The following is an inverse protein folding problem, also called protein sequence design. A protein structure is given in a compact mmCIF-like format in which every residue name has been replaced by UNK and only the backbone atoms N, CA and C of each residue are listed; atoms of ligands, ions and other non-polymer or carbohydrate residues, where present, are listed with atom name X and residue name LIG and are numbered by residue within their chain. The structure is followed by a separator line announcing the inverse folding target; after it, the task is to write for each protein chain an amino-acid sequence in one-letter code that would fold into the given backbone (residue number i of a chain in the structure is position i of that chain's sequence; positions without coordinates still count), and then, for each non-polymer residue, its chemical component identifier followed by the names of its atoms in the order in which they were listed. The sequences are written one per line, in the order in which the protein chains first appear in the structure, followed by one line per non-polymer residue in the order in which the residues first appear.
data_IF_393909674968
#
_entry.id   IF_393909674968
#
_cell.length_a   1.000
_cell.length_b   1.000
_cell.length_c   1.000
_cell.angle_alpha   90.00
_cell.angle_beta   90.00
_cell.angle_gamma   90.00
#
_symmetry.space_group_name_H-M   'P 1'
#
loop_
_entity.id
_entity.type
_entity.pdbx_description
1 polymer ?
#
# COMPACT_ATOMS: atom_id res chain seq x y z
N UNK A 1 45.06 -78.17 -0.69
CA UNK A 1 44.91 -76.37 -0.81
C UNK A 1 44.40 -76.33 -1.78
N UNK A 2 42.86 -75.78 -1.51
CA UNK A 2 42.59 -75.19 -3.04
C UNK A 2 42.77 -74.04 -3.95
N UNK A 3 42.87 -74.39 -5.00
CA UNK A 3 41.26 -74.04 -6.04
C UNK A 3 40.79 -72.75 -6.43
N UNK A 4 40.93 -72.23 -7.37
CA UNK A 4 40.16 -71.51 -8.21
C UNK A 4 39.20 -71.18 -8.37
N UNK A 5 38.50 -69.64 -8.61
CA UNK A 5 38.05 -69.44 -9.76
C UNK A 5 36.24 -69.12 -9.45
N UNK A 6 36.32 -68.01 -10.05
CA UNK A 6 35.13 -67.00 -10.60
C UNK A 6 33.75 -67.81 -10.99
N UNK A 7 32.76 -67.05 -10.28
CA UNK A 7 31.59 -66.55 -10.83
C UNK A 7 30.66 -67.24 -12.05
N UNK A 8 28.72 -67.00 -11.48
CA UNK A 8 27.77 -67.50 -12.51
C UNK A 8 26.89 -67.03 -11.54
N UNK A 9 25.98 -66.37 -12.25
CA UNK A 9 24.52 -65.98 -12.77
C UNK A 9 23.78 -66.79 -13.30
N UNK A 10 22.62 -67.40 -13.78
CA UNK A 10 21.41 -66.83 -13.36
C UNK A 10 20.03 -67.66 -13.61
N UNK A 11 18.93 -66.97 -12.77
CA UNK A 11 17.61 -67.54 -12.86
C UNK A 11 17.10 -68.11 -12.81
N UNK A 12 15.33 -68.10 -11.74
CA UNK A 12 14.35 -68.28 -12.13
C UNK A 12 13.82 -69.38 -11.50
N UNK A 13 12.94 -69.53 -11.00
CA UNK A 13 11.45 -70.32 -10.93
C UNK A 13 10.23 -69.83 -10.04
N UNK A 14 9.23 -70.03 -10.45
CA UNK A 14 7.77 -69.70 -9.88
C UNK A 14 7.27 -70.94 -8.53
N UNK A 15 6.73 -70.25 -7.31
CA UNK A 15 5.48 -71.30 -6.78
C UNK A 15 4.90 -69.59 -5.95
N UNK A 16 3.46 -69.71 -6.30
CA UNK A 16 2.49 -68.96 -5.25
C UNK A 16 1.91 -69.80 -4.35
N UNK A 17 1.34 -68.99 -3.23
CA UNK A 17 -0.02 -69.34 -2.58
C UNK A 17 -0.53 -68.25 -1.71
N UNK A 18 -1.44 -67.79 -1.73
CA UNK A 18 -1.81 -66.93 -0.65
C UNK A 18 -2.28 -67.52 0.66
N UNK A 19 -2.60 -66.75 1.97
CA UNK A 19 -3.66 -67.14 3.13
C UNK A 19 -2.40 -66.68 4.10
N UNK A 20 -2.88 -64.88 4.51
CA UNK A 20 -4.16 -64.96 5.71
C UNK A 20 -3.98 -65.41 6.61
N UNK A 21 -4.05 -64.44 8.04
CA UNK A 21 -4.28 -64.74 9.48
C UNK A 21 -3.20 -64.81 10.40
N UNK A 22 -3.72 -64.07 11.76
CA UNK A 22 -3.77 -63.82 12.91
C UNK A 22 -1.94 -63.58 12.98
N UNK A 23 -1.88 -62.37 14.28
CA UNK A 23 -2.98 -62.13 15.52
C UNK A 23 -1.97 -61.80 16.00
N UNK A 24 -1.39 -60.63 16.62
CA UNK A 24 -1.14 -60.30 18.40
C UNK A 24 -0.79 -58.71 18.76
N UNK A 25 -1.68 -58.32 18.94
CA UNK A 25 -2.19 -56.83 19.67
C UNK A 25 -0.74 -56.62 20.56
N UNK A 26 -0.52 -55.21 20.25
CA UNK A 26 0.34 -54.33 21.19
C UNK A 26 -0.20 -53.33 21.63
N UNK A 27 -0.74 -53.07 22.68
CA UNK A 27 -1.62 -52.12 23.25
C UNK A 27 -0.79 -51.11 23.58
N UNK A 28 -1.77 -49.77 23.29
CA UNK A 28 -1.56 -48.80 23.29
C UNK A 28 -2.14 -47.66 24.33
N UNK A 29 -1.45 -46.86 25.15
CA UNK A 29 -2.40 -46.12 26.08
C UNK A 29 -3.37 -44.92 26.02
N UNK A 30 -4.51 -45.71 26.31
CA UNK A 30 -5.92 -44.74 26.64
C UNK A 30 -6.01 -43.42 26.90
N UNK A 31 -6.93 -42.86 25.10
CA UNK A 31 -6.84 -41.73 25.65
C UNK A 31 -8.02 -41.36 26.61
N UNK A 32 -7.69 -40.10 27.38
CA UNK A 32 -8.25 -39.65 28.78
C UNK A 32 -9.16 -38.44 27.82
N UNK A 33 -10.94 -38.84 27.73
CA UNK A 33 -11.53 -37.79 27.17
C UNK A 33 -11.18 -36.37 27.92
N UNK A 34 -11.46 -35.26 27.09
CA UNK A 34 -11.89 -34.42 27.40
C UNK A 34 -13.10 -33.37 27.14
N UNK A 35 -14.00 -33.44 28.00
CA UNK A 35 -15.54 -33.25 27.53
C UNK A 35 -15.80 -31.68 26.72
N UNK A 36 -16.64 -32.16 25.38
CA UNK A 36 -16.81 -31.23 25.18
C UNK A 36 -17.85 -29.92 25.66
N UNK A 37 -17.14 -28.83 25.84
CA UNK A 37 -18.07 -27.63 26.05
C UNK A 37 -18.62 -27.23 24.49
N UNK A 38 -20.18 -27.62 24.77
CA UNK A 38 -21.48 -27.07 24.26
C UNK A 38 -21.76 -25.87 25.09
N UNK A 39 -21.01 -24.86 24.24
CA UNK A 39 -21.65 -23.84 24.80
C UNK A 39 -23.15 -23.54 24.08
N UNK A 40 -24.60 -23.46 25.35
CA UNK A 40 -25.37 -23.16 24.42
C UNK A 40 -25.29 -21.61 24.32
N UNK A 41 -25.97 -21.63 22.98
CA UNK A 41 -26.58 -20.15 22.35
C UNK A 41 -27.69 -19.62 23.42
N UNK A 42 -27.82 -18.81 24.59
CA UNK A 42 -29.14 -18.45 24.77
C UNK A 42 -29.84 -17.64 23.82
N UNK A 43 -31.22 -18.26 23.87
CA UNK A 43 -32.03 -17.51 23.22
C UNK A 43 -32.02 -15.94 23.38
N UNK A 44 -32.75 -15.35 21.94
CA UNK A 44 -32.59 -13.86 22.16
C UNK A 44 -33.29 -12.99 23.00
N UNK A 45 -33.53 -12.28 23.74
CA UNK A 45 -34.32 -11.46 24.62
C UNK A 45 -35.30 -10.65 23.66
N UNK A 46 -36.50 -10.98 24.28
CA UNK A 46 -37.76 -10.32 22.84
C UNK A 46 -37.48 -8.57 22.93
N UNK A 47 -37.63 -7.62 21.88
CA UNK A 47 -37.31 -6.19 22.18
C UNK A 47 -38.06 -5.34 22.58
N UNK A 48 -37.71 -4.99 23.92
CA UNK A 48 -38.37 -4.02 24.85
C UNK A 48 -39.42 -3.29 24.22
N UNK A 49 -40.80 -2.89 24.42
CA UNK A 49 -42.06 -1.89 24.04
C UNK A 49 -41.30 -0.11 24.10
N UNK A 50 -41.53 0.12 23.45
CA UNK A 50 -41.61 1.79 23.25
C UNK A 50 -40.28 2.38 22.89
N UNK A 51 -40.45 2.54 21.27
CA UNK A 51 -39.85 3.82 20.71
C UNK A 51 -40.46 3.55 19.43
N UNK A 52 -41.42 4.90 19.50
CA UNK A 52 -42.60 5.37 18.67
C UNK A 52 -41.51 6.58 17.92
N UNK A 53 -41.17 6.17 16.89
CA UNK A 53 -40.88 7.71 15.07
C UNK A 53 -41.58 8.71 15.54
N UNK A 54 -40.98 9.61 15.75
CA UNK A 54 -41.39 11.09 15.86
C UNK A 54 -41.92 11.52 13.89
N UNK A 55 -43.35 11.72 13.94
CA UNK A 55 -43.40 11.95 12.37
C UNK A 55 -43.08 13.41 12.55
N UNK A 56 -42.09 13.93 11.59
CA UNK A 56 -41.14 14.99 10.95
C UNK A 56 -42.48 15.73 10.16
N UNK A 57 -43.61 16.75 10.62
CA UNK A 57 -44.15 17.07 10.30
C UNK A 57 -43.67 18.27 9.06
N UNK A 58 -44.37 18.50 8.02
CA UNK A 58 -43.91 19.22 7.09
C UNK A 58 -44.87 20.74 7.20
N UNK A 59 -43.95 21.41 6.96
CA UNK A 59 -44.40 22.82 7.02
C UNK A 59 -45.51 23.31 6.36
N UNK A 60 -46.70 23.61 7.20
CA UNK A 60 -48.10 23.75 6.68
C UNK A 60 -47.98 25.30 5.71
N UNK A 61 -48.69 25.95 5.07
CA UNK A 61 -48.83 26.99 4.02
C UNK A 61 -49.13 28.46 5.12
N UNK A 62 -48.49 29.34 4.88
CA UNK A 62 -49.36 30.72 5.19
C UNK A 62 -50.71 31.03 4.37
N UNK A 63 -51.61 31.43 5.46
CA UNK A 63 -52.53 32.32 5.26
C UNK A 63 -52.36 33.35 4.45
N UNK A 64 -53.11 33.87 3.76
CA UNK A 64 -53.24 35.09 2.56
C UNK A 64 -54.12 35.90 3.09
N UNK A 65 -53.80 37.22 2.97
CA UNK A 65 -54.34 38.36 3.49
C UNK A 65 -54.48 38.94 2.16
N UNK A 66 -55.99 39.38 2.02
CA UNK A 66 -56.73 40.24 0.73
C UNK A 66 -56.81 41.52 0.81
N UNK A 67 -56.43 42.47 -0.18
CA UNK A 67 -56.96 43.32 -0.22
C UNK A 67 -56.44 44.64 0.00
N UNK A 68 -55.88 45.62 -0.85
CA UNK A 68 -56.27 46.87 -1.38
C UNK A 68 -55.57 47.30 -2.33
N UNK A 69 -55.87 46.97 -3.94
CA UNK A 69 -55.53 48.51 -4.64
C UNK A 69 -55.73 50.03 -4.01
N UNK A 70 -55.07 50.59 -4.76
CA UNK A 70 -55.60 51.87 -5.51
C UNK A 70 -54.63 52.36 -6.52
N UNK A 71 -55.27 52.80 -7.61
CA UNK A 71 -54.80 53.13 -8.78
C UNK A 71 -53.89 54.77 -8.59
N UNK A 72 -52.64 54.12 -9.74
CA UNK A 72 -52.05 55.71 -9.94
C UNK A 72 -51.23 55.48 -10.89
N UNK A 73 -51.76 55.69 -12.62
CA UNK A 73 -51.37 56.24 -14.06
C UNK A 73 -50.15 55.24 -14.19
N UNK A 74 -50.07 55.86 -15.95
CA UNK A 74 -48.86 55.07 -15.86
C UNK A 74 -47.32 56.17 -16.67
N UNK A 75 -46.53 55.54 -16.05
CA UNK A 75 -45.59 55.51 -16.26
C UNK A 75 -44.31 54.87 -17.59
N UNK A 76 -44.12 55.37 -18.77
CA UNK A 76 -43.31 54.77 -19.65
C UNK A 76 -42.67 53.84 -19.28
N UNK A 77 -42.41 53.08 -19.67
CA UNK A 77 -41.58 51.67 -19.22
C UNK A 77 -40.67 51.73 -20.57
N UNK A 78 -39.02 52.37 -20.71
CA UNK A 78 -38.42 52.85 -21.73
C UNK A 78 -37.75 51.08 -22.15
N UNK A 79 -38.20 50.94 -22.62
CA UNK A 79 -37.90 49.65 -23.88
C UNK A 79 -36.37 49.43 -24.28
N UNK A 80 -35.44 49.88 -22.94
CA UNK A 80 -34.15 48.87 -23.13
C UNK A 80 -34.16 47.85 -23.88
N UNK A 81 -33.88 47.77 -24.99
CA UNK A 81 -33.32 46.75 -25.54
C UNK A 81 -32.36 46.34 -25.12
N UNK A 82 -32.39 45.18 -24.23
CA UNK A 82 -31.16 44.68 -23.86
C UNK A 82 -31.13 43.98 -24.82
N UNK A 83 -29.27 44.42 -26.00
CA UNK A 83 -29.00 43.69 -26.85
C UNK A 83 -28.35 42.32 -26.00
N UNK A 84 -29.05 41.32 -26.42
CA UNK A 84 -28.13 40.02 -25.91
C UNK A 84 -27.48 39.63 -26.86
N UNK A 85 -25.85 40.55 -26.72
CA UNK A 85 -25.07 40.12 -27.04
C UNK A 85 -24.73 38.55 -26.79
N UNK A 86 -25.12 38.20 -28.35
CA UNK A 86 -24.67 36.03 -28.44
C UNK A 86 -23.30 36.28 -27.61
N UNK A 87 -23.92 35.47 -26.32
CA UNK A 87 -21.95 34.71 -26.20
C UNK A 87 -21.10 34.33 -26.77
N UNK A 88 -19.80 34.57 -27.47
CA UNK A 88 -19.09 34.04 -28.36
C UNK A 88 -19.08 32.86 -27.90
N UNK A 89 -19.74 31.52 -29.21
CA UNK A 89 -19.73 30.18 -29.05
C UNK A 89 -18.25 29.95 -28.56
N UNK A 90 -18.40 29.58 -26.76
CA UNK A 90 -17.62 28.44 -26.30
C UNK A 90 -16.55 27.72 -26.87
N UNK A 91 -15.53 28.51 -27.72
CA UNK A 91 -14.01 27.68 -28.29
C UNK A 91 -14.03 26.78 -27.50
N UNK A 92 -14.82 25.44 -27.30
CA UNK A 92 -13.64 24.54 -26.68
C UNK A 92 -12.58 24.88 -27.75
N UNK A 93 -11.64 25.31 -27.76
CA UNK A 93 -9.87 25.06 -27.79
C UNK A 93 -9.85 24.59 -26.86
N UNK A 94 -10.07 22.89 -26.60
CA UNK A 94 -9.78 22.17 -26.33
C UNK A 94 -8.63 21.97 -26.52
N UNK A 95 -7.39 22.65 -25.85
CA UNK A 95 -5.96 22.87 -25.47
C UNK A 95 -5.62 21.06 -26.27
N UNK A 96 -5.41 21.01 -27.17
CA UNK A 96 -5.13 20.03 -28.39
C UNK A 96 -3.12 20.57 -28.47
N UNK A 97 -2.95 20.55 -27.43
CA UNK A 97 -1.61 20.91 -27.37
C UNK A 97 -0.68 19.76 -26.40
N UNK A 98 -0.90 18.92 -26.04
CA UNK A 98 0.24 17.94 -25.01
C UNK A 98 0.21 16.71 -25.91
N UNK A 99 0.61 16.76 -27.47
CA UNK A 99 1.58 15.39 -27.76
C UNK A 99 2.77 15.86 -27.05
N UNK A 100 2.66 14.49 -26.01
CA UNK A 100 3.80 13.62 -25.39
C UNK A 100 4.96 14.48 -24.96
N UNK A 101 4.68 15.33 -23.94
CA UNK A 101 6.04 15.94 -23.32
C UNK A 101 6.09 15.16 -22.20
N UNK A 102 6.90 13.85 -22.64
CA UNK A 102 7.48 12.80 -21.79
C UNK A 102 7.78 13.67 -20.69
N UNK A 103 6.84 13.61 -19.41
CA UNK A 103 7.06 14.08 -18.38
C UNK A 103 8.18 13.81 -17.82
N UNK A 104 9.11 14.15 -16.68
CA UNK A 104 10.54 14.08 -16.31
C UNK A 104 9.97 12.44 -14.98
N UNK A 105 8.96 12.09 -14.61
CA UNK A 105 8.66 10.69 -14.57
C UNK A 105 8.32 10.19 -15.19
N UNK A 106 7.97 10.37 -16.57
CA UNK A 106 7.64 9.37 -17.29
C UNK A 106 9.10 9.15 -17.92
N UNK A 107 10.18 9.53 -18.00
CA UNK A 107 11.31 9.14 -18.35
C UNK A 107 12.54 8.30 -17.12
N UNK A 108 11.79 9.02 -15.98
CA UNK A 108 12.46 7.89 -15.06
C UNK A 108 11.74 6.75 -14.95
N UNK A 109 10.32 6.61 -15.36
CA UNK A 109 9.37 5.29 -15.63
C UNK A 109 10.42 4.39 -16.38
N UNK A 110 10.56 4.76 -17.66
CA UNK A 110 11.58 4.26 -18.89
C UNK A 110 12.50 3.94 -18.75
N UNK A 111 13.27 4.49 -18.10
CA UNK A 111 14.98 4.16 -17.63
C UNK A 111 14.72 3.14 -16.03
N UNK A 112 13.43 3.10 -15.36
CA UNK A 112 13.75 2.40 -14.74
C UNK A 112 13.08 0.71 -15.18
N UNK A 113 12.19 0.84 -16.01
CA UNK A 113 11.93 -0.38 -17.05
C UNK A 113 12.92 -0.98 -17.85
N UNK A 114 14.12 -0.32 -18.25
CA UNK A 114 15.19 -0.75 -19.20
C UNK A 114 16.11 -1.29 -17.97
N UNK A 115 16.58 -0.59 -16.66
CA UNK A 115 17.36 -1.09 -15.94
C UNK A 115 16.58 -1.84 -15.26
N UNK A 116 15.54 -2.38 -15.02
CA UNK A 116 14.63 -3.55 -14.48
C UNK A 116 15.34 -4.98 -15.41
N UNK A 117 15.02 -4.50 -16.73
CA UNK A 117 14.92 -6.00 -17.89
C UNK A 117 16.60 -6.01 -17.40
N UNK A 118 17.69 -4.93 -17.48
CA UNK A 118 19.15 -5.37 -18.03
C UNK A 118 19.50 -5.98 -16.70
N UNK A 119 19.13 -5.77 -14.67
CA UNK A 119 19.13 -6.74 -14.01
C UNK A 119 18.78 -8.17 -14.32
N UNK A 120 17.47 -8.11 -14.59
CA UNK A 120 16.71 -9.79 -15.02
C UNK A 120 18.07 -10.52 -15.88
N UNK A 121 18.80 -9.88 -16.66
CA UNK A 121 19.76 -10.45 -17.85
C UNK A 121 21.02 -10.93 -17.13
N UNK A 122 21.61 -9.32 -15.73
CA UNK A 122 22.54 -9.90 -14.86
C UNK A 122 22.38 -11.28 -13.65
N UNK A 123 20.94 -11.38 -13.40
CA UNK A 123 20.95 -12.20 -12.27
C UNK A 123 20.75 -13.62 -13.22
N UNK A 124 20.41 -13.59 -14.19
CA UNK A 124 20.55 -14.94 -15.34
C UNK A 124 21.60 -15.74 -15.73
N UNK A 125 22.22 -14.77 -15.54
CA UNK A 125 23.55 -14.63 -17.30
C UNK A 125 24.86 -14.44 -16.80
N UNK A 126 24.91 -13.51 -15.52
CA UNK A 126 26.30 -13.02 -15.02
C UNK A 126 26.54 -13.46 -13.35
N UNK A 127 25.17 -13.32 -12.48
CA UNK A 127 25.55 -13.97 -10.87
C UNK A 127 25.41 -15.46 -11.35
N UNK A 128 26.80 -16.16 -10.33
CA UNK A 128 27.32 -17.16 -10.37
C UNK A 128 26.13 -18.09 -9.42
N UNK A 129 25.93 -18.94 -9.41
CA UNK A 129 24.57 -19.90 -8.27
C UNK A 129 25.85 -19.68 -7.07
N UNK A 130 24.57 -20.13 -6.01
CA UNK A 130 25.47 -20.37 -4.65
C UNK A 130 25.53 -21.66 -4.69
N UNK A 131 26.56 -22.25 -3.84
CA UNK A 131 26.60 -23.93 -4.22
C UNK A 131 25.73 -24.87 -3.01
N UNK A 132 25.08 -24.09 -2.54
CA UNK A 132 24.37 -25.24 -1.23
C UNK A 132 22.94 -25.11 -1.90
N UNK A 133 22.12 -23.73 -2.39
CA UNK A 133 20.73 -23.29 -2.44
C UNK A 133 20.60 -23.63 -4.15
N UNK A 134 21.70 -23.51 -4.77
CA UNK A 134 21.66 -23.24 -6.02
C UNK A 134 20.67 -22.26 -6.96
N UNK A 135 19.81 -22.71 -7.42
CA UNK A 135 19.24 -21.62 -8.82
C UNK A 135 18.22 -20.80 -7.33
N UNK A 136 18.17 -21.49 -6.98
CA UNK A 136 16.76 -20.59 -5.45
C UNK A 136 17.36 -19.26 -4.72
N UNK A 137 18.68 -19.48 -4.83
CA UNK A 137 19.04 -18.12 -4.73
C UNK A 137 18.86 -16.69 -5.07
N UNK A 138 18.81 -17.00 -6.27
CA UNK A 138 18.05 -15.82 -7.23
C UNK A 138 17.27 -14.91 -7.09
N UNK A 139 16.20 -15.73 -5.69
CA UNK A 139 15.26 -14.65 -4.87
C UNK A 139 15.50 -13.76 -4.52
N UNK A 140 17.10 -13.86 -3.77
CA UNK A 140 17.74 -12.72 -3.41
C UNK A 140 17.48 -11.79 -3.53
N UNK A 141 18.17 -11.35 -5.13
CA UNK A 141 18.30 -10.17 -6.07
C UNK A 141 17.34 -9.68 -6.14
N UNK A 142 15.36 -9.99 -5.90
CA UNK A 142 14.39 -9.26 -5.69
C UNK A 142 14.15 -9.31 -4.72
N UNK A 143 13.85 -10.38 -3.65
CA UNK A 143 13.78 -9.58 -1.99
C UNK A 143 14.69 -8.93 -1.24
N UNK A 144 15.78 -8.82 -1.49
CA UNK A 144 16.91 -8.05 -1.09
C UNK A 144 16.76 -6.24 -1.06
N UNK A 145 16.19 -5.94 -2.51
CA UNK A 145 15.94 -4.64 -2.86
C UNK A 145 14.59 -4.21 -2.73
N UNK A 146 13.76 -5.08 -2.32
CA UNK A 146 12.42 -5.00 -2.03
C UNK A 146 12.30 -4.19 -0.37
N UNK A 147 12.68 -5.02 -0.12
CA UNK A 147 13.28 -5.15 1.49
C UNK A 147 14.24 -3.76 2.15
N UNK A 148 14.92 -3.44 1.41
CA UNK A 148 15.81 -2.13 1.12
C UNK A 148 14.90 -0.97 1.17
N UNK A 149 14.49 -0.53 -0.43
CA UNK A 149 13.89 0.21 -0.63
C UNK A 149 12.54 0.31 0.42
N UNK A 150 11.84 -0.56 1.08
CA UNK A 150 10.72 -0.47 1.65
C UNK A 150 10.70 0.32 3.37
N UNK A 151 11.99 -0.33 3.68
CA UNK A 151 12.51 0.88 4.64
C UNK A 151 12.92 2.03 4.62
N UNK A 152 13.77 1.96 3.54
CA UNK A 152 14.11 3.39 2.94
C UNK A 152 12.52 4.61 3.01
N UNK A 153 11.76 3.90 2.41
CA UNK A 153 9.94 4.64 2.62
C UNK A 153 9.86 4.96 4.17
N UNK A 154 10.33 4.00 4.48
CA UNK A 154 9.73 4.44 5.91
C UNK A 154 10.23 5.37 6.28
N UNK A 155 11.08 5.31 6.30
CA UNK A 155 12.45 6.54 7.07
C UNK A 155 12.47 7.74 6.31
N UNK A 156 12.12 7.99 4.82
CA UNK A 156 11.14 9.22 4.26
C UNK A 156 10.35 9.29 4.93
N UNK A 157 9.17 8.73 4.83
CA UNK A 157 8.02 8.53 6.03
C UNK A 157 7.79 9.73 7.50
N UNK A 158 8.85 9.11 7.86
CA UNK A 158 8.82 9.41 9.17
C UNK A 158 9.92 10.99 9.27
N UNK A 159 10.82 10.98 8.52
CA UNK A 159 11.27 12.62 7.94
C UNK A 159 10.19 13.58 7.94
N UNK A 160 9.24 13.16 6.59
CA UNK A 160 8.24 13.88 6.80
C UNK A 160 7.47 14.34 7.77
N UNK A 161 6.48 13.21 8.35
CA UNK A 161 6.08 13.06 9.39
C UNK A 161 6.37 14.05 10.75
N UNK A 162 7.96 14.28 11.01
CA UNK A 162 8.51 15.69 12.02
C UNK A 162 8.75 16.51 11.29
N UNK A 163 8.94 16.20 10.11
CA UNK A 163 8.70 18.06 9.09
C UNK A 163 6.99 18.52 9.37
N UNK A 164 6.05 17.63 9.08
CA UNK A 164 4.47 17.93 9.39
C UNK A 164 4.52 18.69 10.76
N UNK A 165 5.08 17.91 11.82
CA UNK A 165 5.05 18.23 13.26
C UNK A 165 5.56 19.46 13.50
N UNK A 166 6.78 19.55 12.74
CA UNK A 166 7.53 21.01 13.06
C UNK A 166 6.76 22.10 12.24
N UNK A 167 6.22 21.79 11.41
CA UNK A 167 6.35 23.52 10.16
C UNK A 167 4.79 23.10 10.02
N UNK A 168 3.66 22.17 10.27
CA UNK A 168 2.53 22.23 10.27
C UNK A 168 1.73 22.12 8.65
N UNK A 169 2.62 21.98 7.37
CA UNK A 169 2.84 22.17 5.97
C UNK A 169 1.88 20.82 5.43
N UNK A 170 0.93 21.18 4.61
CA UNK A 170 0.22 19.72 4.64
C UNK A 170 0.85 19.19 3.31
N UNK A 171 1.48 19.57 2.63
CA UNK A 171 2.66 19.13 1.85
C UNK A 171 3.74 17.97 2.37
N UNK A 172 3.98 18.20 3.31
CA UNK A 172 4.63 17.16 4.18
C UNK A 172 3.84 16.11 4.83
N UNK A 173 2.40 15.96 5.04
CA UNK A 173 1.69 14.84 5.39
C UNK A 173 1.85 14.10 4.07
N UNK A 174 1.45 14.99 3.19
CA UNK A 174 0.77 13.96 1.77
C UNK A 174 2.04 13.27 1.19
N UNK A 175 3.10 13.91 1.53
CA UNK A 175 4.55 13.46 1.03
C UNK A 175 4.51 11.89 2.20
N UNK A 176 4.69 11.84 3.55
CA UNK A 176 4.61 10.86 4.42
C UNK A 176 3.18 9.74 4.23
N UNK A 177 2.65 10.43 3.85
CA UNK A 177 1.02 9.32 3.25
C UNK A 177 1.85 8.26 1.73
N UNK A 178 2.16 9.16 0.49
CA UNK A 178 3.08 8.43 -0.35
C UNK A 178 4.29 7.46 0.14
N UNK A 179 4.93 7.95 1.07
CA UNK A 179 5.91 7.15 1.22
C UNK A 179 5.49 6.41 2.27
N UNK A 180 4.32 6.01 2.50
CA UNK A 180 4.01 4.62 3.91
C UNK A 180 3.49 4.24 2.77
N UNK A 181 2.72 4.43 1.60
CA UNK A 181 2.14 3.43 1.10
C UNK A 181 3.09 2.81 0.12
N UNK A 182 3.94 3.50 -0.58
CA UNK A 182 5.16 2.88 -1.29
C UNK A 182 5.77 2.09 -0.11
N UNK A 183 6.23 2.18 0.84
CA UNK A 183 6.79 1.46 1.79
C UNK A 183 6.30 0.38 1.95
N UNK A 184 4.31 0.18 2.21
CA UNK A 184 3.91 -0.56 2.57
C UNK A 184 4.23 -1.64 1.46
N UNK A 185 3.84 -1.48 -0.18
CA UNK A 185 3.89 -1.97 -1.18
C UNK A 185 5.24 -2.93 -1.33
N UNK A 186 6.06 -2.59 -1.15
CA UNK A 186 7.53 -3.00 -1.23
C UNK A 186 7.26 -4.15 0.18
N UNK A 187 6.87 -3.78 1.28
CA UNK A 187 7.33 -4.30 2.52
C UNK A 187 6.00 -5.91 2.56
N UNK A 188 4.98 -5.64 1.88
CA UNK A 188 4.68 -6.30 1.47
C UNK A 188 4.89 -7.51 0.10
N UNK A 189 5.32 -7.26 -0.48
CA UNK A 189 6.10 -7.84 -1.97
C UNK A 189 7.51 -8.87 -0.83
N UNK A 190 8.25 -7.83 0.29
CA UNK A 190 8.98 -8.81 0.83
C UNK A 190 8.50 -9.71 1.69
N UNK A 191 7.01 -9.29 2.06
CA UNK A 191 6.94 -11.02 2.71
C UNK A 191 6.69 -11.70 2.14
N UNK A 192 6.08 -11.29 0.87
CA UNK A 192 5.65 -12.52 -0.03
C UNK A 192 6.75 -13.39 -0.56
N UNK A 193 7.81 -12.58 -0.99
CA UNK A 193 9.18 -13.09 -1.36
C UNK A 193 9.41 -14.36 -0.88
N UNK A 194 9.81 -13.58 1.02
CA UNK A 194 10.38 -14.20 1.66
C UNK A 194 9.82 -15.27 2.33
N UNK A 195 8.41 -15.25 2.25
CA UNK A 195 7.75 -16.43 2.09
C UNK A 195 8.25 -17.87 1.46
N UNK A 196 7.95 -16.79 -0.18
CA UNK A 196 8.38 -18.41 -0.92
C UNK A 196 9.82 -18.30 -0.81
N UNK A 197 10.61 -18.12 -0.69
CA UNK A 197 12.27 -18.42 -0.23
C UNK A 197 12.13 -18.96 1.08
N UNK A 198 11.62 -19.12 2.00
CA UNK A 198 11.28 -20.11 3.22
C UNK A 198 10.87 -21.04 3.15
N UNK A 199 9.80 -21.06 1.85
CA UNK A 199 8.99 -22.96 1.77
C UNK A 199 10.43 -23.65 1.23
N UNK A 200 11.21 -23.14 -0.11
CA UNK A 200 12.24 -23.94 -0.23
C UNK A 200 13.39 -23.96 0.36
N UNK A 201 13.61 -22.88 1.18
CA UNK A 201 14.94 -23.20 1.94
C UNK A 201 14.63 -24.01 3.61
N UNK A 202 13.62 -24.19 3.92
CA UNK A 202 13.62 -24.41 5.21
C UNK A 202 12.35 -25.27 5.39
N UNK A 203 11.88 -25.93 4.29
CA UNK A 203 10.37 -26.34 3.83
C UNK A 203 8.90 -25.61 4.76
N UNK A 204 9.29 -24.56 5.18
CA UNK A 204 8.25 -23.99 6.22
C UNK A 204 7.91 -22.60 5.40
N UNK A 205 6.54 -22.52 5.27
CA UNK A 205 5.64 -20.46 4.92
C UNK A 205 6.45 -19.67 5.30
N UNK A 206 6.13 -19.66 6.46
CA UNK A 206 6.52 -18.71 8.00
C UNK A 206 7.52 -19.65 9.23
N UNK A 207 8.48 -18.58 9.79
CA UNK A 207 8.80 -19.22 11.01
C UNK A 207 8.74 -18.02 11.99
N UNK A 208 8.81 -18.38 13.40
CA UNK A 208 8.53 -17.14 14.26
C UNK A 208 10.43 -16.53 14.87
N UNK A 209 10.68 -16.42 13.85
CA UNK A 209 12.12 -15.93 13.79
C UNK A 209 11.82 -14.32 14.06
N UNK A 210 12.93 -13.87 15.05
CA UNK A 210 12.80 -12.18 15.69
C UNK A 210 12.64 -11.31 14.19
N UNK A 211 13.40 -11.50 12.96
CA UNK A 211 13.40 -10.71 11.85
C UNK A 211 12.23 -10.74 11.20
N UNK A 212 11.37 -12.49 11.05
CA UNK A 212 10.75 -12.21 10.40
C UNK A 212 9.04 -11.47 11.48
N UNK A 213 9.29 -11.46 12.57
CA UNK A 213 8.14 -11.61 13.07
C UNK A 213 7.98 -10.16 13.23
N UNK A 214 9.12 -9.16 13.55
CA UNK A 214 9.33 -7.41 13.34
C UNK A 214 9.02 -7.36 12.04
N UNK A 215 9.34 -7.87 11.07
CA UNK A 215 8.81 -7.39 9.83
C UNK A 215 7.77 -7.44 9.55
N UNK A 216 6.83 -8.70 9.99
CA UNK A 216 5.21 -8.75 10.22
C UNK A 216 4.84 -7.30 11.05
N UNK A 217 4.83 -7.13 12.42
CA UNK A 217 4.80 -6.11 13.36
C UNK A 217 4.78 -4.65 12.52
N UNK A 218 5.93 -4.58 11.79
CA UNK A 218 6.32 -3.30 11.12
C UNK A 218 5.37 -3.11 10.05
N UNK A 219 4.89 -4.40 9.37
CA UNK A 219 3.90 -4.05 8.06
C UNK A 219 2.00 -3.84 8.93
N UNK A 220 1.93 -4.74 9.66
CA UNK A 220 1.03 -4.25 10.35
C UNK A 220 0.78 -2.52 10.87
N UNK A 221 1.76 -2.20 11.86
CA UNK A 221 1.95 -0.97 11.91
C UNK A 221 1.41 0.36 10.87
N UNK A 222 1.86 -0.07 9.81
CA UNK A 222 2.31 0.76 8.87
C UNK A 222 0.39 0.58 8.15
N UNK A 223 0.13 -0.38 7.74
CA UNK A 223 -1.37 -0.99 7.55
C UNK A 223 -2.10 -0.38 7.93
N UNK A 224 -1.78 -0.56 9.83
CA UNK A 224 -2.85 0.87 11.27
C UNK A 224 -2.59 1.82 10.55
N UNK A 225 -1.79 2.59 9.80
CA UNK A 225 -1.77 4.26 9.66
C UNK A 225 -2.53 3.85 8.30
N UNK A 226 -2.24 3.06 7.58
CA UNK A 226 -3.51 3.66 6.51
C UNK A 226 -5.36 3.66 6.48
N UNK A 227 -5.49 2.38 7.33
CA UNK A 227 -6.68 2.23 8.42
C UNK A 227 -7.21 3.86 8.60
N UNK A 228 -6.25 4.30 9.70
CA UNK A 228 -6.73 5.30 10.38
C UNK A 228 -6.41 6.94 9.61
N UNK A 229 -6.12 6.55 8.60
CA UNK A 229 -5.98 7.90 7.29
C UNK A 229 -7.33 7.46 6.99
N UNK A 230 -8.02 6.52 6.40
CA UNK A 230 -9.11 6.63 5.87
C UNK A 230 -10.16 6.83 6.83
N UNK A 231 -10.01 6.69 8.28
CA UNK A 231 -11.44 6.87 9.49
C UNK A 231 -11.75 8.73 8.75
N UNK A 232 -13.01 9.17 9.27
CA UNK A 232 -13.55 9.98 8.45
C UNK A 232 -13.50 11.21 9.90
N UNK A 233 -12.06 12.27 10.33
CA UNK A 233 -11.76 13.02 10.95
C UNK A 233 -11.79 14.11 10.32
N UNK A 234 -11.21 15.50 10.71
CA UNK A 234 -11.07 16.44 10.59
C UNK A 234 -9.52 16.29 10.03
N UNK A 235 -8.85 17.27 8.93
CA UNK A 235 -7.83 16.62 8.29
C UNK A 235 -6.68 16.94 8.75
N UNK A 236 -6.31 17.75 9.57
CA UNK A 236 -5.51 18.70 10.72
C UNK A 236 -5.28 17.75 11.86
N UNK A 237 -6.54 16.61 12.42
CA UNK A 237 -6.33 15.60 13.33
C UNK A 237 -5.90 14.71 12.67
N UNK A 238 -5.85 13.63 11.57
CA UNK A 238 -5.93 12.87 11.02
C UNK A 238 -4.32 12.89 10.92
N UNK A 239 -4.15 14.49 9.85
CA UNK A 239 -2.50 14.04 9.74
C UNK A 239 -1.45 14.24 10.68
N UNK A 240 -1.85 14.57 11.69
CA UNK A 240 -1.13 15.00 13.58
C UNK A 240 -1.03 12.89 13.89
N UNK A 241 -2.53 12.67 14.10
CA UNK A 241 -2.24 11.04 14.09
C UNK A 241 -1.45 9.90 13.56
N UNK A 242 -1.86 10.15 12.20
CA UNK A 242 -0.58 9.47 11.24
C UNK A 242 0.68 10.00 11.47
N UNK A 243 1.32 11.13 11.77
CA UNK A 243 2.49 11.40 11.74
C UNK A 243 3.12 10.49 13.01
N UNK A 244 2.16 10.90 14.33
CA UNK A 244 2.79 9.95 15.56
C UNK A 244 2.64 8.54 15.20
N UNK A 245 1.56 7.78 14.46
CA UNK A 245 1.91 6.29 14.67
C UNK A 245 3.18 6.20 13.65
N UNK A 246 3.02 6.60 12.31
CA UNK A 246 4.75 6.60 11.14
C UNK A 246 5.63 7.03 11.87
N UNK A 247 6.01 8.16 13.05
CA UNK A 247 6.99 8.23 13.51
C UNK A 247 7.39 6.55 14.97
N UNK A 248 5.95 6.45 15.46
CA UNK A 248 6.33 5.34 16.32
C UNK A 248 6.67 4.10 15.54
N UNK A 249 5.96 3.77 14.69
CA UNK A 249 6.34 2.78 13.94
C UNK A 249 8.02 2.76 12.94
N UNK A 250 8.37 3.92 12.96
CA UNK A 250 9.58 4.17 12.71
C UNK A 250 11.06 3.76 13.48
N UNK A 251 10.36 3.80 14.65
CA UNK A 251 11.20 2.58 16.02
C UNK A 251 11.56 1.11 15.77
N UNK A 252 10.87 0.78 14.86
CA UNK A 252 10.90 -0.97 14.50
C UNK A 252 11.65 -1.03 13.36
N UNK A 253 11.61 0.07 12.60
CA UNK A 253 13.00 -0.28 11.51
C UNK A 253 13.87 -0.69 11.86
N UNK A 254 14.73 0.17 12.88
CA UNK A 254 16.07 -0.50 13.11
C UNK A 254 15.74 -1.92 14.23
N UNK A 255 14.96 -2.05 14.77
CA UNK A 255 14.83 -3.25 15.16
C UNK A 255 14.63 -4.50 14.35
N UNK A 256 14.27 -4.23 13.19
CA UNK A 256 13.89 -5.11 11.78
C UNK A 256 15.81 -5.29 11.47
N UNK A 257 16.39 -4.48 10.98
CA UNK A 257 17.48 -4.57 11.08
C UNK A 257 18.65 -4.65 11.86
N UNK A 258 18.75 -5.05 13.19
CA UNK A 258 19.33 -5.40 14.03
C UNK A 258 18.89 -6.68 14.57
N UNK A 259 17.95 -7.44 14.31
CA UNK A 259 17.15 -8.30 14.93
C UNK A 259 18.18 -9.64 14.46
N UNK A 260 18.39 -9.73 13.20
CA UNK A 260 19.28 -10.87 13.06
C UNK A 260 20.97 -11.07 14.10
N UNK A 261 21.21 -9.82 14.54
CA UNK A 261 22.81 -9.29 15.24
C UNK A 261 21.99 -9.86 16.81
N UNK A 262 21.77 -9.06 17.16
CA UNK A 262 20.73 -9.37 18.65
C UNK A 262 19.97 -10.47 18.89
N UNK A 263 19.78 -11.21 17.94
CA UNK A 263 18.91 -12.45 18.41
C UNK A 263 19.48 -13.72 17.54
N UNK A 264 19.15 -14.95 17.95
CA UNK A 264 20.01 -15.96 17.40
C UNK A 264 18.72 -16.06 16.14
N UNK A 265 18.79 -16.29 14.63
CA UNK A 265 18.27 -15.92 13.77
C UNK A 265 18.90 -16.85 12.29
N UNK A 266 17.62 -17.58 11.86
CA UNK A 266 17.86 -18.22 10.65
C UNK A 266 18.19 -17.82 9.37
N UNK A 267 17.82 -16.26 9.85
CA UNK A 267 18.31 -15.14 8.44
C UNK A 267 19.52 -15.23 8.23
N UNK A 268 20.11 -15.79 7.18
CA UNK A 268 21.34 -14.99 6.43
C UNK A 268 21.77 -13.42 6.65
N UNK A 269 22.59 -13.16 7.50
CA UNK A 269 23.29 -11.61 7.05
C UNK A 269 24.02 -11.24 6.28
N UNK A 270 24.09 -10.86 5.13
CA UNK A 270 24.99 -10.57 3.78
C UNK A 270 25.80 -9.71 4.27
N UNK A 271 25.31 -8.47 5.51
CA UNK A 271 25.96 -7.23 5.48
C UNK A 271 27.02 -7.80 7.05
N UNK A 272 26.67 -8.70 7.75
CA UNK A 272 27.86 -8.94 9.08
C UNK A 272 28.85 -9.81 9.18
N UNK A 273 28.97 -10.41 8.09
CA UNK A 273 30.11 -11.90 8.45
C UNK A 273 31.52 -11.05 8.23
N UNK A 274 32.32 -11.11 9.47
CA UNK A 274 33.34 -10.62 9.43
C UNK A 274 34.01 -12.45 9.03
N UNK A 275 34.32 -12.25 7.46
CA UNK A 275 34.91 -12.96 6.80
C UNK A 275 33.78 -14.40 5.65
N UNK A 276 32.71 -13.78 5.69
CA UNK A 276 32.41 -14.14 4.24
C UNK A 276 31.63 -13.35 3.72
N UNK A 277 32.11 -12.76 2.96
CA UNK A 277 31.64 -11.80 2.00
C UNK A 277 30.32 -12.39 1.05
N UNK A 278 29.71 -11.36 0.10
CA UNK A 278 28.97 -11.69 -0.68
C UNK A 278 30.35 -12.18 -2.16
N UNK A 279 30.93 -12.82 -2.80
CA UNK A 279 31.41 -13.00 -4.31
C UNK A 279 31.38 -11.64 -4.78
N UNK A 280 32.40 -11.30 -5.30
CA UNK A 280 32.35 -9.68 -6.01
C UNK A 280 31.12 -9.76 -7.11
N UNK A 281 30.98 -10.88 -7.91
CA UNK A 281 30.02 -10.89 -9.00
C UNK A 281 28.28 -11.04 -8.54
N UNK A 282 28.37 -11.61 -7.72
CA UNK A 282 26.95 -11.68 -6.88
C UNK A 282 26.76 -10.15 -6.16
N UNK A 283 27.83 -9.61 -5.46
CA UNK A 283 27.91 -8.18 -4.88
C UNK A 283 27.27 -6.91 -5.88
N UNK A 284 27.64 -7.21 -7.26
CA UNK A 284 27.97 -6.20 -8.12
C UNK A 284 26.40 -6.52 -8.42
N UNK A 285 25.96 -6.96 -8.87
CA UNK A 285 24.71 -7.84 -9.21
C UNK A 285 23.32 -7.08 -7.90
N UNK A 286 23.59 -7.84 -6.95
CA UNK A 286 22.55 -7.17 -6.19
C UNK A 286 23.17 -5.59 -6.03
N UNK A 287 24.18 -4.76 -5.99
CA UNK A 287 23.81 -3.53 -6.36
C UNK A 287 23.59 -2.89 -7.62
N UNK A 288 23.59 -3.42 -8.63
CA UNK A 288 22.49 -3.34 -9.62
C UNK A 288 21.46 -3.65 -9.67
N UNK A 289 20.88 -4.80 -9.13
CA UNK A 289 19.33 -4.75 -8.68
C UNK A 289 18.76 -3.45 -7.49
N UNK A 290 19.56 -3.14 -6.22
CA UNK A 290 19.55 -1.90 -5.77
C UNK A 290 19.25 -0.58 -6.49
N UNK A 291 20.19 -0.48 -7.68
CA UNK A 291 20.14 0.87 -7.93
C UNK A 291 18.58 0.90 -9.35
N UNK A 292 18.35 -0.31 -9.73
CA UNK A 292 17.30 -0.69 -10.36
C UNK A 292 15.74 -0.36 -10.03
N UNK A 293 16.01 -1.05 -8.95
CA UNK A 293 14.94 -1.19 -7.69
C UNK A 293 14.50 0.64 -7.01
N UNK A 294 16.00 1.35 -7.39
CA UNK A 294 15.72 2.87 -6.73
C UNK A 294 14.48 3.80 -7.47
N UNK A 295 14.94 3.60 -9.24
CA UNK A 295 14.52 4.28 -9.83
C UNK A 295 12.66 3.34 -10.25
N UNK A 296 12.55 2.47 -10.06
CA UNK A 296 11.16 2.22 -9.54
C UNK A 296 10.70 2.51 -8.24
N UNK A 297 10.99 2.71 -7.16
CA UNK A 297 10.90 2.85 -6.11
C UNK A 297 10.19 4.53 -6.23
N UNK A 298 11.26 5.44 -6.35
CA UNK A 298 11.57 6.87 -6.58
C UNK A 298 10.29 7.19 -7.50
N UNK A 299 10.38 6.67 -8.22
CA UNK A 299 8.75 6.96 -9.67
C UNK A 299 7.67 6.79 -8.93
N UNK A 300 7.52 5.57 -8.11
CA UNK A 300 6.30 4.86 -7.80
C UNK A 300 5.95 6.31 -6.48
N UNK A 301 7.05 6.48 -5.71
CA UNK A 301 6.89 7.73 -5.15
C UNK A 301 6.51 8.71 -5.05
N UNK A 302 7.42 9.13 -6.68
CA UNK A 302 6.76 10.97 -6.68
C UNK A 302 5.94 10.77 -7.36
N UNK A 303 5.44 10.04 -8.38
CA UNK A 303 3.86 10.04 -8.92
C UNK A 303 2.93 9.67 -7.62
N UNK A 304 2.82 8.84 -7.00
CA UNK A 304 2.01 9.09 -5.68
C UNK A 304 1.68 10.19 -4.44
N UNK A 305 2.94 10.43 -4.44
CA UNK A 305 2.72 12.39 -4.08
C UNK A 305 1.93 12.90 -4.87
N UNK A 306 2.29 12.97 -6.53
CA UNK A 306 1.93 14.11 -7.65
C UNK A 306 0.03 13.91 -7.59
N UNK A 307 -0.37 12.62 -7.29
CA UNK A 307 -1.32 12.11 -7.08
C UNK A 307 -2.28 12.82 -5.82
N UNK A 308 -1.86 12.83 -4.94
CA UNK A 308 -2.38 13.30 -3.58
C UNK A 308 -2.51 14.96 -4.01
N UNK A 309 -1.08 15.36 -3.89
CA UNK A 309 -1.60 17.07 -4.08
C UNK A 309 -1.92 17.32 -5.06
N UNK A 310 -2.22 16.54 -6.13
CA UNK A 310 -3.12 17.09 -7.40
C UNK A 310 -5.20 17.08 -6.80
N UNK A 311 -5.31 15.52 -6.35
CA UNK A 311 -6.39 15.27 -5.79
C UNK A 311 -6.81 16.61 -4.35
N UNK A 312 -5.91 16.76 -3.44
CA UNK A 312 -5.92 18.02 -2.87
C UNK A 312 -6.22 19.15 -3.35
N UNK A 313 -5.78 19.64 -4.28
CA UNK A 313 -5.91 20.73 -4.86
C UNK A 313 -7.66 20.95 -5.82
N UNK A 314 -7.76 19.58 -6.77
CA UNK A 314 -8.96 19.57 -7.08
C UNK A 314 -9.83 19.84 -6.15
N UNK A 315 -9.73 19.36 -4.56
CA UNK A 315 -11.36 19.19 -3.71
C UNK A 315 -11.12 20.77 -3.39
N UNK A 316 -10.10 21.32 -3.16
CA UNK A 316 -10.35 22.64 -2.41
C UNK A 316 -10.88 23.40 -4.11
N UNK A 317 -10.14 23.17 -4.43
CA UNK A 317 -11.08 24.41 -5.97
C UNK A 317 -12.68 23.80 -6.30
N UNK A 318 -13.03 22.69 -5.86
CA UNK A 318 -14.15 22.42 -6.07
C UNK A 318 -14.88 22.98 -5.06
N UNK A 319 -14.69 23.24 -3.49
CA UNK A 319 -14.99 23.71 -2.47
C UNK A 319 -15.32 24.91 -2.77
N UNK A 320 -14.52 25.94 -3.21
CA UNK A 320 -14.13 27.05 -3.78
C UNK A 320 -15.23 27.55 -5.03
N UNK A 321 -15.30 26.58 -5.78
CA UNK A 321 -16.48 26.86 -6.32
C UNK A 321 -18.34 26.54 -6.07
N UNK A 322 -17.79 25.28 -5.12
CA UNK A 322 -19.56 25.54 -4.86
C UNK A 322 -19.83 26.73 -3.56
N UNK A 323 -18.77 27.12 -2.91
CA UNK A 323 -18.76 28.29 -2.23
C UNK A 323 -19.10 29.96 -3.22
N UNK A 324 -18.67 29.87 -3.91
CA UNK A 324 -18.77 30.94 -4.82
C UNK A 324 -20.07 31.18 -5.31
N UNK A 325 -21.06 32.02 -4.71
CA UNK A 325 -22.06 32.89 -4.30
C UNK A 325 -22.07 33.44 -5.95
N UNK A 326 -23.08 33.21 -6.63
CA UNK A 326 -23.50 33.80 -8.33
C UNK A 326 -23.63 35.11 -8.19
N UNK A 327 -24.42 35.43 -6.66
CA UNK A 327 -25.03 36.56 -6.13
C UNK A 327 -24.30 37.65 -5.49
N UNK A 328 -22.84 37.28 -5.23
CA UNK A 328 -22.17 38.06 -4.37
C UNK A 328 -21.78 39.24 -5.29
N UNK A 329 -22.17 40.99 -4.82
CA UNK A 329 -21.71 41.83 -5.68
C UNK A 329 -20.44 42.29 -5.76
N UNK A 330 -19.70 42.11 -4.89
CA UNK A 330 -18.29 42.29 -4.40
C UNK A 330 -17.31 41.90 -5.92
N UNK A 331 -17.92 40.53 -6.76
CA UNK A 331 -17.26 40.24 -7.98
C UNK A 331 -17.97 41.23 -9.15
N UNK A 332 -18.91 41.44 -9.00
CA UNK A 332 -19.34 42.59 -10.09
C UNK A 332 -18.62 43.80 -10.15
N UNK A 333 -18.05 44.14 -9.15
CA UNK A 333 -17.21 45.91 -8.85
C UNK A 333 -15.97 45.97 -9.22
N UNK A 334 -15.31 44.91 -9.35
CA UNK A 334 -14.07 44.95 -9.55
C UNK A 334 -13.67 44.61 -11.36
N UNK A 335 -14.77 44.14 -11.83
CA UNK A 335 -14.62 44.25 -13.36
C UNK A 335 -14.81 45.47 -13.96
N UNK A 336 -15.67 46.28 -12.96
CA UNK A 336 -15.86 48.12 -13.65
C UNK A 336 -15.33 48.57 -13.39
N UNK A 337 -14.25 48.32 -11.89
CA UNK A 337 -13.19 49.40 -12.02
C UNK A 337 -12.36 49.31 -13.36
N UNK A 338 -12.14 47.86 -13.48
CA UNK A 338 -10.80 47.91 -14.35
C UNK A 338 -11.12 48.22 -16.28
N UNK A 339 -12.56 48.38 -16.19
CA UNK A 339 -13.08 49.20 -17.51
C UNK A 339 -12.85 50.69 -17.29
N UNK A 340 -12.81 51.44 -16.62
CA UNK A 340 -12.75 52.85 -16.30
C UNK A 340 -11.57 53.59 -16.52
N UNK A 341 -10.36 52.74 -16.46
CA UNK A 341 -8.65 53.40 -16.48
C UNK A 341 -8.33 53.51 -17.55
#
# INVERSE_FOLDING_TARGET
MDRRSCGHRPRGHRHGRSWLTAGSLVRGPVRKGIPALHRAVPPADPPAPGWRPAHVAGPRPFPGDAGRSPLGRPGSCLRQRVHCRRAPPFSLCVQRRRLMVLSKTSLAALAGGIALAACQWLIFAWAPEEKVMGPVQKIFYLHLPLAWWGLVSFAAACTASLLYLWRKKPSFDQFSAAAVETGLLFCTLTLVTGSIWGRHSWGVWWTWDPRLTTALILWFIYAGCMALRSMPMPERRRAALCSVVTIAGFLDVPLVFLSARLWRSIHPSVFAAKGGGLEPEMAMTAAACAASFFFLWITLLIVRWRQLRMSARLDALALARLYADPTDPSCSREGKKRSRG
#
